data_IF_648473894171
#
_entry.id   IF_648473894171
#
_cell.length_a   1.000
_cell.length_b   1.000
_cell.length_c   1.000
_cell.angle_alpha   90.00
_cell.angle_beta   90.00
_cell.angle_gamma   90.00
#
_symmetry.space_group_name_H-M   'P 1'
#
loop_
_entity.id
_entity.type
_entity.pdbx_description
1 polymer ?
#
# COMPACT_ATOMS: atom_id res chain seq x y z
N UNK A 1 -14.02 16.11 14.49
CA UNK A 1 -14.13 15.37 13.52
C UNK A 1 -12.50 14.69 13.28
N UNK A 2 -12.43 13.49 14.28
CA UNK A 2 -11.15 13.16 14.44
C UNK A 2 -10.64 12.66 13.66
N UNK A 3 -9.35 13.28 13.10
CA UNK A 3 -8.19 12.89 12.38
C UNK A 3 -7.59 11.76 13.01
N UNK A 4 -7.53 10.78 12.30
CA UNK A 4 -6.64 9.38 11.96
C UNK A 4 -7.23 8.50 12.83
N UNK A 5 -8.00 7.21 12.15
CA UNK A 5 -9.02 6.33 13.15
C UNK A 5 -8.22 5.31 13.21
N UNK A 6 -6.83 5.10 12.84
CA UNK A 6 -6.45 3.67 13.06
C UNK A 6 -4.88 3.92 14.10
N UNK A 7 -4.25 4.80 14.73
CA UNK A 7 -3.42 5.05 15.82
C UNK A 7 -4.14 5.32 17.24
N UNK A 8 -4.04 4.23 17.64
CA UNK A 8 -4.60 4.46 19.15
C UNK A 8 -3.94 4.10 20.36
N UNK A 9 -2.48 3.38 20.50
CA UNK A 9 -1.80 3.44 21.62
C UNK A 9 -0.87 4.60 21.42
N UNK A 10 0.05 5.20 22.63
CA UNK A 10 1.02 6.22 23.14
C UNK A 10 2.23 6.02 22.25
N UNK A 11 2.66 4.01 22.35
CA UNK A 11 3.87 4.08 21.94
C UNK A 11 3.62 4.04 20.48
N UNK A 12 2.72 4.01 19.88
CA UNK A 12 2.30 3.92 18.00
C UNK A 12 2.58 5.25 17.79
N UNK A 13 1.70 6.05 18.11
CA UNK A 13 2.25 7.69 18.23
C UNK A 13 3.54 8.41 18.31
N UNK A 14 4.34 7.38 19.66
CA UNK A 14 5.43 8.05 19.96
C UNK A 14 6.72 8.09 18.53
N UNK A 15 6.48 6.29 17.92
CA UNK A 15 7.12 6.17 17.08
C UNK A 15 6.72 5.95 15.51
N UNK A 16 5.77 7.18 15.13
CA UNK A 16 5.28 6.42 13.68
C UNK A 16 5.06 5.27 12.88
N UNK A 17 4.45 4.21 13.94
CA UNK A 17 4.83 2.67 13.11
C UNK A 17 3.16 2.33 13.82
N UNK A 18 2.63 1.44 13.10
CA UNK A 18 1.86 0.61 13.33
C UNK A 18 2.18 -0.43 13.97
N UNK A 19 2.12 -1.03 15.59
CA UNK A 19 2.57 -2.02 16.38
C UNK A 19 1.27 -3.30 16.09
N UNK A 20 0.31 -3.02 16.18
CA UNK A 20 -0.68 -4.20 16.32
C UNK A 20 -1.73 -3.91 14.91
N UNK A 21 -2.01 -5.46 14.31
CA UNK A 21 -2.97 -5.06 13.08
C UNK A 21 -4.50 -4.96 13.48
N UNK A 22 -4.76 -3.62 13.15
CA UNK A 22 -6.36 -3.47 13.21
C UNK A 22 -7.20 -3.71 11.69
N UNK A 23 -8.42 -4.47 12.01
CA UNK A 23 -9.18 -5.07 10.94
C UNK A 23 -10.03 -3.52 10.50
N UNK A 24 -10.03 -3.05 9.44
CA UNK A 24 -11.27 -1.94 9.12
C UNK A 24 -11.95 -2.69 8.08
N UNK A 25 -13.17 -3.13 8.24
CA UNK A 25 -14.16 -3.59 7.61
C UNK A 25 -15.14 -2.36 6.41
N UNK A 26 -15.20 -2.43 5.03
CA UNK A 26 -15.82 -1.84 4.69
C UNK A 26 -16.77 -2.39 3.30
N UNK A 27 -17.98 -1.49 3.77
CA UNK A 27 -18.94 -2.67 2.64
C UNK A 27 -19.13 -1.26 0.91
N UNK A 28 -18.73 -1.92 -0.05
CA UNK A 28 -18.48 -1.64 -1.35
C UNK A 28 -19.30 -2.40 -2.55
N UNK A 29 -20.00 -1.29 -3.29
CA UNK A 29 -20.89 -1.75 -4.35
C UNK A 29 -21.54 -3.60 -3.59
N UNK A 30 -22.16 -3.68 -2.35
CA UNK A 30 -22.44 -5.57 -2.19
C UNK A 30 -21.50 -6.17 -1.54
N UNK A 31 -20.24 -5.95 -1.63
CA UNK A 31 -19.05 -6.62 -1.48
C UNK A 31 -18.31 -6.28 0.22
N UNK A 32 -17.78 -7.23 1.06
CA UNK A 32 -17.42 -6.59 1.98
C UNK A 32 -15.90 -6.77 2.10
N UNK A 33 -15.25 -5.90 1.95
CA UNK A 33 -13.67 -5.19 1.95
C UNK A 33 -13.21 -5.52 3.61
N UNK A 34 -12.24 -6.34 3.84
CA UNK A 34 -12.05 -6.05 5.28
C UNK A 34 -10.20 -6.04 4.80
N UNK A 35 -9.99 -4.79 5.21
CA UNK A 35 -8.51 -4.12 5.11
C UNK A 35 -7.72 -4.12 6.53
N UNK A 36 -6.64 -5.27 6.65
CA UNK A 36 -5.67 -5.98 7.48
C UNK A 36 -4.26 -4.82 7.64
N UNK A 37 -4.90 -3.68 8.91
CA UNK A 37 -3.20 -2.94 8.74
C UNK A 37 -1.78 -3.81 9.49
N UNK A 38 -0.78 -3.31 8.63
CA UNK A 38 0.29 -4.74 8.70
C UNK A 38 1.75 -3.70 9.71
N UNK A 39 2.39 -4.24 10.42
CA UNK A 39 3.37 -3.56 11.47
C UNK A 39 4.61 -3.36 9.95
N UNK A 40 5.14 -2.20 10.28
CA UNK A 40 6.29 -1.90 8.41
C UNK A 40 7.74 -2.27 9.34
N UNK A 41 7.99 -2.71 10.36
CA UNK A 41 9.16 -3.13 11.04
C UNK A 41 9.35 -4.20 10.99
N UNK A 42 10.67 -4.73 10.33
CA UNK A 42 11.13 -6.01 10.87
C UNK A 42 11.19 -6.74 12.15
N UNK A 43 11.10 -5.88 13.00
CA UNK A 43 10.87 -6.22 14.40
C UNK A 43 9.94 -7.28 14.70
N UNK A 44 8.61 -7.32 13.51
CA UNK A 44 7.39 -7.51 13.81
C UNK A 44 7.05 -8.98 12.98
N UNK A 45 8.12 -9.55 12.33
CA UNK A 45 7.95 -10.90 11.86
C UNK A 45 6.90 -12.17 11.82
N UNK A 46 6.95 -11.88 13.14
CA UNK A 46 5.72 -12.98 13.53
C UNK A 46 4.33 -12.41 13.28
N UNK A 47 4.06 -11.23 13.69
CA UNK A 47 2.64 -10.64 13.34
C UNK A 47 2.31 -10.53 12.20
N UNK A 48 3.35 -10.27 11.26
CA UNK A 48 3.31 -9.98 9.73
C UNK A 48 2.70 -11.38 9.08
N UNK A 49 4.10 -12.32 9.15
CA UNK A 49 3.45 -13.70 8.68
C UNK A 49 1.96 -14.25 8.98
N UNK A 50 1.78 -13.82 10.68
CA UNK A 50 0.14 -14.39 10.77
C UNK A 50 -1.28 -13.81 9.65
N UNK A 51 -0.75 -12.28 9.41
CA UNK A 51 -1.58 -11.37 8.47
C UNK A 51 -1.51 -11.65 7.40
N UNK A 52 -0.58 -12.32 6.80
CA UNK A 52 -0.74 -12.72 5.36
C UNK A 52 -1.02 -13.79 5.08
N UNK A 53 -0.90 -14.81 6.22
CA UNK A 53 -2.59 -16.11 5.83
C UNK A 53 -3.85 -15.98 6.00
N UNK A 54 -4.00 -14.50 6.54
CA UNK A 54 -5.70 -13.79 6.41
C UNK A 54 -6.11 -13.04 5.27
N UNK A 55 -5.03 -13.02 4.20
CA UNK A 55 -6.06 -11.84 3.44
C UNK A 55 -5.41 -12.44 2.05
N UNK A 56 -6.05 -12.31 1.00
CA UNK A 56 -5.63 -12.53 -0.35
C UNK A 56 -4.99 -11.55 -1.07
N UNK A 57 -4.90 -10.80 -0.58
CA UNK A 57 -3.82 -9.87 -1.43
C UNK A 57 -3.02 -8.77 -0.39
N UNK A 58 -2.39 -8.15 -1.27
CA UNK A 58 -1.54 -6.92 -0.56
C UNK A 58 -2.12 -5.26 -1.30
N UNK A 59 -1.89 -4.46 -0.79
CA UNK A 59 -2.12 -2.67 -1.34
C UNK A 59 -0.69 -2.55 -1.09
N UNK A 60 0.11 -2.37 -1.90
CA UNK A 60 1.44 -1.20 -1.92
C UNK A 60 0.95 0.37 -2.08
N UNK A 61 1.28 0.95 -0.95
CA UNK A 61 0.84 2.53 -1.40
C UNK A 61 2.62 3.16 -1.32
N UNK A 62 2.82 3.92 -1.63
CA UNK A 62 4.17 4.71 -2.81
C UNK A 62 4.04 5.86 -2.70
N UNK A 63 4.64 6.45 -2.62
CA UNK A 63 4.74 8.14 -2.68
C UNK A 63 5.18 8.49 -4.15
N UNK A 64 4.30 8.92 -5.03
CA UNK A 64 4.41 9.42 -6.25
C UNK A 64 5.99 10.14 -6.63
N UNK A 65 6.55 11.11 -5.41
CA UNK A 65 7.80 11.84 -5.78
C UNK A 65 8.43 10.75 -4.72
N UNK A 66 8.61 10.25 -4.03
CA UNK A 66 9.57 9.60 -2.82
C UNK A 66 9.94 8.62 -3.69
N UNK A 67 9.11 7.58 -3.95
CA UNK A 67 9.15 6.64 -4.97
C UNK A 67 9.45 5.28 -3.57
N UNK A 68 10.34 4.19 -3.81
CA UNK A 68 9.99 3.26 -2.80
C UNK A 68 11.14 3.43 -1.71
N UNK A 69 11.14 2.95 -0.65
CA UNK A 69 11.29 3.09 0.64
C UNK A 69 12.19 1.74 1.43
N UNK A 70 13.49 1.63 1.64
CA UNK A 70 14.18 0.35 2.47
C UNK A 70 13.07 -0.43 2.77
N UNK A 71 12.29 0.28 4.41
CA UNK A 71 11.29 -0.24 5.07
C UNK A 71 10.43 -0.91 4.56
N UNK A 72 9.60 -0.85 3.68
CA UNK A 72 8.77 -1.65 2.94
C UNK A 72 9.21 -2.96 2.22
N UNK A 73 10.50 -3.04 2.15
CA UNK A 73 10.95 -4.37 1.57
C UNK A 73 10.67 -5.85 2.14
N UNK A 74 10.91 -5.12 3.76
CA UNK A 74 10.74 -6.79 4.67
C UNK A 74 9.05 -7.32 4.38
N UNK A 75 8.16 -6.40 4.28
CA UNK A 75 7.11 -6.99 4.68
C UNK A 75 6.19 -7.35 3.09
N UNK A 76 6.86 -6.67 2.50
CA UNK A 76 6.59 -7.09 0.64
C UNK A 76 7.03 -8.13 0.06
N UNK A 77 8.50 -8.59 0.56
CA UNK A 77 8.89 -9.85 0.58
C UNK A 77 8.19 -10.55 0.98
N UNK A 78 7.94 -10.59 2.31
CA UNK A 78 6.75 -11.60 2.71
C UNK A 78 5.39 -12.21 2.13
N UNK A 79 5.26 -10.72 1.88
CA UNK A 79 4.06 -11.05 0.56
C UNK A 79 3.85 -12.28 -0.09
N UNK A 80 4.82 -11.33 -1.48
CA UNK A 80 5.24 -11.98 -2.35
C UNK A 80 5.92 -13.51 -2.37
N UNK A 81 6.52 -14.10 -1.31
CA UNK A 81 6.72 -15.57 -0.20
C UNK A 81 5.58 -15.96 -0.21
N UNK A 82 4.45 -15.44 -0.14
CA UNK A 82 2.94 -15.73 -0.02
C UNK A 82 2.40 -16.23 -1.30
N UNK A 83 2.79 -15.64 -2.19
CA UNK A 83 2.00 -16.00 -3.53
C UNK A 83 0.79 -14.89 -3.62
N UNK A 84 0.49 -13.77 -2.94
CA UNK A 84 -0.19 -12.76 -2.49
C UNK A 84 -0.44 -11.94 -3.77
N UNK A 85 -1.48 -11.75 -4.51
CA UNK A 85 -1.63 -10.56 -5.42
C UNK A 85 -1.22 -9.22 -4.93
N UNK A 86 -0.72 -8.64 -5.38
CA UNK A 86 -0.05 -6.82 -5.09
C UNK A 86 -0.86 -6.59 -5.88
N UNK A 87 -1.42 -4.77 -5.45
CA UNK A 87 -2.06 -3.69 -6.41
C UNK A 87 -1.13 -2.74 -5.80
N UNK A 88 -0.92 -1.83 -6.67
CA UNK A 88 -0.42 -0.67 -6.49
C UNK A 88 -0.96 0.63 -6.47
N UNK A 89 -0.55 1.44 -5.40
CA UNK A 89 -1.49 2.65 -5.04
C UNK A 89 -0.30 3.55 -5.17
N UNK A 90 0.07 4.23 -6.23
CA UNK A 90 0.86 5.85 -6.64
C UNK A 90 0.21 6.70 -5.73
N UNK A 91 0.38 7.59 -4.45
CA UNK A 91 -0.53 8.55 -3.80
C UNK A 91 0.35 9.69 -3.83
N UNK A 92 -0.33 10.27 -3.66
CA UNK A 92 0.18 12.17 -3.62
C UNK A 92 0.40 12.58 -5.24
N UNK A 93 -0.58 12.19 -6.02
CA UNK A 93 -0.17 12.97 -7.42
C UNK A 93 -0.60 14.34 -7.73
N UNK A 94 -1.26 15.08 -6.59
CA UNK A 94 -1.76 15.90 -6.48
C UNK A 94 -0.21 17.19 -6.58
N UNK A 95 0.34 16.98 -6.46
CA UNK A 95 1.54 17.82 -6.50
C UNK A 95 2.74 18.14 -7.28
N UNK A 96 3.28 19.15 -8.01
CA UNK A 96 3.58 19.66 -9.34
C UNK A 96 4.85 18.54 -9.24
N UNK A 97 5.71 18.03 -8.59
CA UNK A 97 6.93 17.21 -8.69
C UNK A 97 6.82 15.99 -8.80
N UNK A 98 5.55 15.53 -9.31
CA UNK A 98 5.50 13.55 -9.26
C UNK A 98 6.31 13.60 -10.74
N UNK A 99 6.48 12.28 -9.87
CA UNK A 99 7.45 11.13 -10.76
C UNK A 99 6.70 10.13 -11.21
N UNK A 100 5.73 9.77 -11.75
CA UNK A 100 4.77 8.40 -11.25
C UNK A 100 5.32 7.63 -12.14
N UNK A 101 5.81 7.79 -13.13
CA UNK A 101 5.85 6.82 -13.89
C UNK A 101 7.17 5.91 -13.74
N UNK A 102 7.92 6.95 -13.37
CA UNK A 102 9.06 6.44 -12.79
C UNK A 102 9.33 5.91 -11.60
N UNK A 103 8.33 5.88 -10.63
CA UNK A 103 7.91 5.09 -9.29
C UNK A 103 7.33 4.29 -9.65
N UNK A 104 6.45 3.82 -10.41
CA UNK A 104 6.09 2.69 -10.94
C UNK A 104 7.35 1.81 -11.68
N UNK A 105 8.21 2.44 -12.42
CA UNK A 105 9.33 1.79 -12.35
C UNK A 105 10.63 1.05 -11.63
N UNK A 106 10.65 1.85 -10.38
CA UNK A 106 11.53 1.31 -9.32
C UNK A 106 10.63 0.44 -8.18
N UNK A 107 9.36 0.42 -8.36
CA UNK A 107 8.15 -0.66 -7.25
C UNK A 107 8.43 -1.78 -8.24
N UNK A 108 8.34 -2.49 -10.12
CA UNK A 108 8.64 -3.12 -10.44
C UNK A 108 10.27 -3.72 -10.39
N UNK A 109 11.06 -3.11 -10.46
CA UNK A 109 12.26 -3.22 -10.13
C UNK A 109 12.55 -4.14 -8.41
N UNK A 110 11.80 -3.31 -7.57
CA UNK A 110 12.04 -3.83 -6.18
C UNK A 110 11.01 -5.05 -6.26
N UNK A 111 10.07 -5.46 -7.23
CA UNK A 111 9.55 -6.86 -7.27
C UNK A 111 10.61 -7.91 -7.74
N UNK A 112 11.36 -7.25 -8.91
CA UNK A 112 12.53 -8.41 -9.41
C UNK A 112 13.12 -8.53 -8.47
N UNK A 113 13.82 -8.04 -7.97
CA UNK A 113 14.70 -7.58 -6.61
C UNK A 113 14.23 -8.91 -5.50
N UNK A 114 12.98 -8.82 -5.27
CA UNK A 114 12.52 -9.74 -3.62
C UNK A 114 12.01 -10.89 -4.45
N UNK A 115 12.28 -10.98 -5.79
CA UNK A 115 11.97 -12.50 -6.46
C UNK A 115 10.64 -12.54 -6.45
N UNK A 116 9.67 -11.71 -7.03
CA UNK A 116 8.46 -12.03 -7.65
C UNK A 116 8.10 -12.62 -8.90
N UNK A 117 6.87 -13.51 -9.02
CA UNK A 117 6.67 -14.64 -9.89
C UNK A 117 6.16 -13.69 -11.53
N UNK A 118 5.43 -13.73 -12.69
CA UNK A 118 5.88 -13.28 -13.55
C UNK A 118 3.94 -12.95 -13.46
N UNK A 119 2.72 -13.12 -13.08
CA UNK A 119 1.63 -13.18 -12.18
C UNK A 119 1.71 -12.19 -11.38
N UNK A 120 2.51 -11.74 -10.80
CA UNK A 120 2.96 -10.66 -9.63
C UNK A 120 3.39 -9.52 -10.15
N UNK A 121 4.54 -9.57 -11.78
CA UNK A 121 4.77 -8.56 -12.27
C UNK A 121 3.80 -7.86 -13.18
N UNK A 122 2.71 -8.60 -13.18
CA UNK A 122 1.16 -7.89 -13.65
C UNK A 122 0.51 -7.11 -13.21
N UNK A 123 1.04 -6.42 -12.04
CA UNK A 123 0.10 -5.62 -10.74
C UNK A 123 -1.35 -4.72 -11.88
N UNK A 124 -2.05 -4.63 -10.95
CA UNK A 124 -2.62 -3.20 -11.39
C UNK A 124 -1.96 -2.20 -10.50
N UNK A 125 -2.01 -1.22 -11.17
CA UNK A 125 -1.15 0.43 -10.91
C UNK A 125 -2.83 1.42 -10.38
N UNK A 126 -2.94 1.89 -9.57
CA UNK A 126 -3.83 3.37 -9.27
C UNK A 126 -3.23 4.29 -8.90
N UNK A 127 -3.28 5.15 -9.26
CA UNK A 127 -2.98 6.90 -9.17
C UNK A 127 -3.89 7.76 -8.42
N UNK A 128 -3.37 8.01 -7.14
CA UNK A 128 -4.61 8.44 -6.20
C UNK A 128 -4.10 9.74 -5.21
N UNK A 129 -5.21 10.24 -5.31
CA UNK A 129 -4.65 11.72 -4.39
C UNK A 129 -5.42 12.00 -2.62
N UNK A 130 -5.29 11.55 -1.99
CA UNK A 130 -6.08 11.47 -0.73
C UNK A 130 -6.27 12.59 -0.24
N UNK A 131 -5.79 13.49 -0.57
CA UNK A 131 -6.02 15.34 -0.50
C UNK A 131 -7.25 15.52 -1.03
N UNK A 132 -7.21 15.08 -2.51
CA UNK A 132 -8.89 15.84 -3.39
C UNK A 132 -9.65 14.74 -3.29
N UNK A 133 -9.17 13.23 -2.46
CA UNK A 133 -10.30 12.03 -3.00
C UNK A 133 -10.15 11.85 -4.27
N UNK A 134 -9.19 12.03 -4.91
CA UNK A 134 -9.74 11.06 -6.44
C UNK A 134 -9.03 10.01 -6.60
N UNK A 135 -8.56 9.53 -7.63
CA UNK A 135 -8.35 8.35 -8.36
C UNK A 135 -8.30 7.92 -9.53
N UNK A 136 -7.30 7.24 -10.28
CA UNK A 136 -7.22 7.23 -11.37
C UNK A 136 -6.91 5.48 -12.27
N UNK A 137 -7.21 4.91 -12.88
CA UNK A 137 -5.70 3.95 -13.66
C UNK A 137 -5.00 4.46 -14.35
N UNK A 138 -5.21 5.63 -14.85
CA UNK A 138 -4.09 6.50 -16.02
C UNK A 138 -3.17 7.49 -14.60
N UNK A 139 -1.83 7.51 -14.97
CA UNK A 139 -1.00 8.30 -14.59
C UNK A 139 -1.02 9.57 -14.82
N UNK A 140 -2.16 10.21 -16.09
CA UNK A 140 -2.64 11.34 -16.23
C UNK A 140 -3.26 12.43 -15.16
N UNK A 141 -2.96 13.29 -14.82
CA UNK A 141 -3.78 13.59 -13.82
C UNK A 141 -5.66 14.33 -14.42
N UNK A 142 -5.23 14.60 -15.65
CA UNK A 142 -6.87 14.93 -15.90
C UNK A 142 -7.30 13.97 -16.36
N UNK A 143 -7.54 12.05 -15.93
CA UNK A 143 -8.01 11.42 -15.52
C UNK A 143 -8.51 10.98 -14.63
N UNK A 144 -8.23 11.64 -13.23
CA UNK A 144 -9.00 11.89 -11.84
C UNK A 144 -10.23 12.07 -11.87
N UNK A 145 -10.94 10.97 -11.39
CA UNK A 145 -12.15 11.01 -10.64
C UNK A 145 -12.17 10.99 -9.34
N UNK A 146 -13.19 11.73 -8.63
CA UNK A 146 -13.74 11.71 -7.49
C UNK A 146 -14.30 10.10 -7.01
N UNK A 147 -13.47 9.84 -6.03
CA UNK A 147 -14.52 8.39 -5.67
C UNK A 147 -14.33 8.26 -4.10
N UNK A 148 -15.77 8.91 -3.77
CA UNK A 148 -16.30 9.16 -2.58
C UNK A 148 -17.94 8.36 -2.82
#
# INVERSE_FOLDING_TARGET
MDERAMDSNDIEKERGITILAKNTAVAYNGTRINIMDTPGHADFGGEVERIMKMVDGVVLVVDAYEGTMPQTRFVLKKALEQNLTPIVVVNKIDKPSTRPEEVVDEVLELFIELGADDDQLEFPVVYASAINGTSSLSDNPDDQEETW
#
